data_IF_743460097658
#
_entry.id   IF_743460097658
#
_cell.length_a   1.000
_cell.length_b   1.000
_cell.length_c   1.000
_cell.angle_alpha   90.00
_cell.angle_beta   90.00
_cell.angle_gamma   90.00
#
_symmetry.space_group_name_H-M   'P 1'
#
loop_
_entity.id
_entity.type
_entity.pdbx_description
1 polymer ?
#
# COMPACT_ATOMS: atom_id res chain seq x y z
N UNK A 1 9.67 -15.91 -35.38
CA UNK A 1 9.53 -15.20 -34.79
C UNK A 1 8.36 -14.10 -33.96
N UNK A 2 7.90 -13.55 -35.40
CA UNK A 2 6.56 -12.48 -34.74
C UNK A 2 5.67 -13.19 -34.59
N UNK A 3 5.12 -14.38 -35.34
CA UNK A 3 3.98 -14.84 -34.88
C UNK A 3 3.82 -15.93 -33.32
N UNK A 4 5.29 -16.16 -32.51
CA UNK A 4 4.82 -16.25 -31.25
C UNK A 4 4.99 -15.36 -30.30
N UNK A 5 5.20 -14.36 -30.79
CA UNK A 5 4.79 -12.85 -30.28
C UNK A 5 3.53 -12.17 -29.89
N UNK A 6 2.80 -12.63 -31.15
CA UNK A 6 1.63 -12.31 -31.70
C UNK A 6 0.43 -13.18 -30.92
N UNK A 7 0.57 -14.87 -30.45
CA UNK A 7 0.20 -15.96 -30.08
C UNK A 7 0.07 -15.38 -28.95
N UNK A 8 1.51 -14.64 -27.25
CA UNK A 8 1.24 -14.81 -26.46
C UNK A 8 0.73 -13.35 -25.96
N UNK A 9 0.80 -12.42 -26.78
CA UNK A 9 0.25 -11.19 -26.71
C UNK A 9 -1.14 -11.28 -27.04
N UNK A 10 -1.58 -11.84 -27.82
CA UNK A 10 -3.36 -12.46 -27.61
C UNK A 10 -3.81 -12.94 -26.51
N UNK A 11 -2.99 -13.95 -25.80
CA UNK A 11 -2.85 -14.83 -24.84
C UNK A 11 -3.21 -14.44 -23.53
N UNK A 12 -2.25 -12.86 -23.58
CA UNK A 12 -2.02 -11.75 -22.34
C UNK A 12 -3.70 -11.12 -22.15
N UNK A 13 -3.74 -10.49 -23.35
CA UNK A 13 -4.94 -9.93 -23.53
C UNK A 13 -5.81 -10.85 -23.35
N UNK A 14 -6.02 -11.93 -23.69
CA UNK A 14 -7.76 -12.49 -23.24
C UNK A 14 -7.85 -12.65 -21.98
N UNK A 15 -6.43 -13.36 -21.34
CA UNK A 15 -6.43 -13.57 -20.01
C UNK A 15 -6.53 -11.86 -18.84
N UNK A 16 -6.02 -11.37 -19.44
CA UNK A 16 -6.14 -9.70 -18.86
C UNK A 16 -7.60 -9.43 -18.81
N UNK A 17 -8.30 -9.58 -19.87
CA UNK A 17 -9.63 -9.19 -20.23
C UNK A 17 -10.74 -10.16 -19.52
N UNK A 18 -10.31 -11.33 -19.70
CA UNK A 18 -10.78 -12.22 -18.26
C UNK A 18 -10.74 -11.97 -16.99
N UNK A 19 -9.60 -11.38 -16.52
CA UNK A 19 -9.34 -11.25 -15.10
C UNK A 19 -10.20 -10.10 -14.56
N UNK A 20 -9.92 -8.80 -15.42
CA UNK A 20 -10.86 -8.07 -15.33
C UNK A 20 -12.67 -7.98 -15.06
N UNK A 21 -12.65 -8.70 -16.17
CA UNK A 21 -14.24 -9.17 -16.12
C UNK A 21 -14.64 -9.99 -14.61
N UNK A 22 -13.73 -10.96 -14.40
CA UNK A 22 -14.31 -11.77 -13.00
C UNK A 22 -14.11 -10.90 -12.19
N UNK A 23 -12.92 -9.58 -11.92
CA UNK A 23 -13.01 -8.88 -10.80
C UNK A 23 -14.17 -8.09 -11.37
N UNK A 24 -14.88 -7.87 -12.24
CA UNK A 24 -16.06 -6.72 -12.03
C UNK A 24 -17.51 -7.42 -11.53
N UNK A 25 -17.54 -8.36 -12.40
CA UNK A 25 -18.54 -9.68 -12.20
C UNK A 25 -18.74 -10.08 -10.05
N UNK A 26 -17.36 -10.35 -10.02
CA UNK A 26 -17.59 -10.53 -8.44
C UNK A 26 -17.90 -9.73 -7.60
N UNK A 27 -17.14 -8.49 -8.18
CA UNK A 27 -17.57 -7.37 -7.39
C UNK A 27 -18.89 -7.06 -7.53
N UNK A 28 -19.26 -7.16 -8.23
CA UNK A 28 -20.98 -6.67 -8.57
C UNK A 28 -21.77 -7.54 -7.73
N UNK A 29 -21.47 -8.90 -7.76
CA UNK A 29 -22.07 -10.25 -7.46
C UNK A 29 -21.97 -10.01 -5.72
N UNK A 30 -21.12 -9.47 -5.24
CA UNK A 30 -20.27 -9.68 -3.74
C UNK A 30 -21.44 -8.20 -3.28
N UNK A 31 -21.10 -7.28 -3.82
CA UNK A 31 -22.06 -6.14 -3.48
C UNK A 31 -23.21 -6.55 -3.61
N UNK A 32 -24.06 -6.79 -4.57
CA UNK A 32 -25.57 -7.08 -4.44
C UNK A 32 -25.70 -8.11 -3.60
N UNK A 33 -25.15 -9.30 -2.95
CA UNK A 33 -25.04 -10.76 -1.42
C UNK A 33 -25.15 -9.42 -0.35
N UNK A 34 -24.47 -8.64 0.07
CA UNK A 34 -24.10 -8.14 0.56
C UNK A 34 -25.03 -7.09 1.24
N UNK A 35 -25.65 -6.48 -0.05
CA UNK A 35 -27.04 -5.31 -0.03
C UNK A 35 -28.43 -5.75 -0.19
N UNK A 36 -28.54 -7.38 -0.80
CA UNK A 36 -29.60 -7.81 -0.65
C UNK A 36 -30.58 -8.38 0.11
N UNK A 37 -29.80 -9.24 1.12
CA UNK A 37 -30.73 -9.92 2.10
C UNK A 37 -29.71 -10.63 3.17
N UNK A 38 -28.33 -11.28 3.40
CA UNK A 38 -28.15 -12.00 4.18
C UNK A 38 -27.45 -11.46 5.55
N UNK A 39 -26.65 -9.83 5.25
CA UNK A 39 -26.37 -9.20 6.25
C UNK A 39 -26.77 -7.67 6.12
N UNK A 40 -28.23 -7.63 6.96
CA UNK A 40 -28.64 -6.49 6.87
C UNK A 40 -28.28 -5.74 7.29
N UNK A 41 -26.94 -5.05 7.28
CA UNK A 41 -26.80 -3.42 7.66
C UNK A 41 -27.35 -2.46 7.79
N UNK A 42 -27.65 -2.54 8.61
CA UNK A 42 -28.95 -0.82 9.03
C UNK A 42 -27.98 0.13 8.48
N UNK A 43 -27.64 0.40 7.34
CA UNK A 43 -27.31 1.60 6.78
C UNK A 43 -27.27 2.89 7.16
N UNK A 44 -27.44 3.07 8.52
CA UNK A 44 -27.57 4.56 8.84
C UNK A 44 -26.43 5.83 8.46
N UNK A 45 -26.33 6.35 7.14
CA UNK A 45 -25.10 7.24 6.90
C UNK A 45 -24.79 8.37 7.89
N UNK A 46 -24.02 7.87 8.42
CA UNK A 46 -23.46 8.01 9.67
C UNK A 46 -23.02 9.34 9.28
N UNK A 47 -23.68 10.41 9.42
CA UNK A 47 -23.45 11.92 8.80
C UNK A 47 -22.23 12.21 9.76
N UNK A 48 -21.06 12.45 9.17
CA UNK A 48 -19.55 12.36 9.90
C UNK A 48 -19.83 13.52 10.68
N UNK A 49 -20.84 14.44 10.61
CA UNK A 49 -20.78 15.50 11.97
C UNK A 49 -21.24 14.90 13.07
N UNK A 50 -22.10 13.53 13.22
CA UNK A 50 -21.97 13.03 14.52
C UNK A 50 -20.70 12.65 15.46
N UNK A 51 -19.79 12.26 14.92
CA UNK A 51 -18.36 11.79 15.22
C UNK A 51 -17.77 12.74 16.87
N UNK A 52 -18.24 14.41 16.46
CA UNK A 52 -17.76 15.10 17.02
C UNK A 52 -16.13 15.21 17.26
N UNK A 53 -15.58 15.50 18.33
CA UNK A 53 -14.49 15.17 18.65
C UNK A 53 -13.39 13.80 18.92
N UNK A 54 -14.12 12.53 18.43
CA UNK A 54 -13.38 11.52 18.99
C UNK A 54 -12.35 10.83 17.63
N UNK A 55 -12.39 11.60 16.21
CA UNK A 55 -11.25 11.41 15.70
C UNK A 55 -9.83 11.93 16.01
N UNK A 56 -10.01 13.16 16.51
CA UNK A 56 -9.01 14.51 17.15
C UNK A 56 -8.42 13.60 18.36
N UNK A 57 -8.60 12.98 19.10
CA UNK A 57 -8.72 12.27 20.55
C UNK A 57 -7.97 11.18 20.30
N UNK A 58 -8.54 10.59 18.88
CA UNK A 58 -7.79 9.00 18.55
C UNK A 58 -5.93 9.29 18.24
N UNK A 59 -6.12 10.33 17.34
CA UNK A 59 -5.10 10.93 16.88
C UNK A 59 -4.05 10.99 18.16
N UNK A 60 -4.60 12.27 19.22
CA UNK A 60 -3.77 12.31 20.11
C UNK A 60 -2.87 11.20 20.86
N UNK A 61 -3.74 10.04 21.23
CA UNK A 61 -3.43 9.05 21.47
C UNK A 61 -2.50 8.19 20.78
N UNK A 62 -2.99 7.53 19.46
CA UNK A 62 -2.35 6.78 18.61
C UNK A 62 -0.92 7.21 18.17
N UNK A 63 -0.89 8.58 18.27
CA UNK A 63 0.43 9.74 17.89
C UNK A 63 1.78 9.41 19.29
N UNK A 64 0.93 9.57 20.53
CA UNK A 64 1.25 9.09 22.16
C UNK A 64 2.20 7.83 22.12
N UNK A 65 1.54 6.60 21.79
CA UNK A 65 1.62 5.23 21.56
C UNK A 65 2.96 5.24 20.48
N UNK A 66 2.46 5.97 19.45
CA UNK A 66 4.26 6.30 18.46
C UNK A 66 5.45 6.36 19.19
N UNK A 67 4.89 7.23 19.95
CA UNK A 67 6.28 8.45 20.73
C UNK A 67 7.01 6.89 22.03
N UNK A 68 5.77 6.60 22.25
CA UNK A 68 6.57 5.79 23.44
C UNK A 68 7.09 4.44 22.53
N UNK A 69 6.64 3.91 21.30
CA UNK A 69 7.35 2.70 20.91
C UNK A 69 8.88 2.88 20.58
N UNK A 70 8.97 4.81 20.21
CA UNK A 70 10.30 5.25 19.81
C UNK A 70 11.14 4.73 21.19
N UNK A 71 10.49 5.77 22.04
CA UNK A 71 11.32 5.89 23.35
C UNK A 71 11.83 4.19 24.08
N UNK A 72 10.67 2.94 23.84
CA UNK A 72 11.21 1.76 24.68
C UNK A 72 12.33 0.92 23.59
N UNK A 73 12.29 1.56 21.92
CA UNK A 73 13.40 0.84 21.36
C UNK A 73 14.57 1.77 21.38
N UNK A 74 15.18 2.76 22.48
CA UNK A 74 15.88 3.56 22.87
C UNK A 74 16.03 4.27 21.66
N UNK A 75 15.14 4.62 21.03
CA UNK A 75 15.56 5.86 19.65
C UNK A 75 15.43 7.52 19.78
N UNK A 76 16.47 7.51 20.47
CA UNK A 76 17.19 9.14 21.09
C UNK A 76 17.51 9.82 19.81
N UNK A 77 17.57 11.16 20.43
CA UNK A 77 18.50 12.30 19.62
C UNK A 77 19.61 12.02 18.74
N UNK A 78 20.57 11.16 19.58
CA UNK A 78 21.88 10.54 19.25
C UNK A 78 21.74 9.50 18.10
N UNK A 79 20.74 8.60 17.72
CA UNK A 79 20.25 7.74 17.24
C UNK A 79 19.96 8.39 15.58
N UNK A 80 19.51 9.83 15.69
CA UNK A 80 18.82 10.77 14.75
C UNK A 80 19.91 11.09 13.59
N UNK A 81 20.68 11.52 14.98
CA UNK A 81 22.25 12.01 14.36
C UNK A 81 23.27 11.54 13.81
N UNK A 82 23.42 10.06 13.67
CA UNK A 82 24.07 8.93 14.02
C UNK A 82 23.96 7.88 12.67
N UNK A 83 22.22 8.15 11.93
CA UNK A 83 21.67 7.28 11.47
C UNK A 83 21.78 7.98 9.39
N UNK A 84 22.30 6.61 9.16
CA UNK A 84 22.25 7.09 7.27
C UNK A 84 21.03 6.84 6.83
N UNK A 85 20.57 7.27 6.00
CA UNK A 85 18.98 7.41 4.96
C UNK A 85 19.53 6.27 4.23
N UNK A 86 20.25 5.87 3.97
CA UNK A 86 20.55 4.49 3.41
C UNK A 86 19.91 2.96 3.61
N UNK A 87 19.41 2.64 4.83
CA UNK A 87 18.30 1.66 5.65
C UNK A 87 17.10 2.14 5.78
N UNK A 88 16.18 1.30 5.81
CA UNK A 88 15.33 1.92 6.94
C UNK A 88 15.64 0.99 8.23
N UNK A 89 15.25 1.82 9.40
CA UNK A 89 15.37 1.96 10.62
C UNK A 89 14.85 -0.05 10.92
N UNK A 90 15.74 -0.52 11.36
CA UNK A 90 15.34 -1.92 12.02
C UNK A 90 15.43 -2.09 13.59
N UNK A 91 13.57 -2.44 13.52
CA UNK A 91 12.73 -1.90 14.66
C UNK A 91 12.12 -3.18 15.18
N UNK A 92 12.99 -4.70 14.34
CA UNK A 92 11.87 -6.07 14.81
C UNK A 92 10.72 -5.42 14.55
N UNK A 93 9.75 -6.58 15.58
CA UNK A 93 8.43 -6.39 15.48
C UNK A 93 7.60 -5.34 16.09
N UNK A 94 7.94 -4.20 16.63
CA UNK A 94 7.56 -2.89 16.70
C UNK A 94 7.73 -1.80 15.49
N UNK A 95 8.13 -2.58 14.73
CA UNK A 95 7.48 -1.74 12.96
C UNK A 95 6.43 -1.91 12.48
N UNK A 96 5.65 -2.85 12.95
CA UNK A 96 4.60 -3.20 12.61
C UNK A 96 3.33 -2.92 13.22
N UNK A 97 3.40 -2.52 14.33
CA UNK A 97 2.57 -1.38 15.30
C UNK A 97 2.58 0.13 15.09
N UNK A 98 3.85 0.56 15.10
CA UNK A 98 4.45 1.91 14.34
C UNK A 98 3.14 1.90 12.87
N UNK A 99 3.51 1.07 12.11
CA UNK A 99 3.05 1.59 10.49
C UNK A 99 1.48 1.36 11.05
N UNK A 100 0.58 0.16 11.84
CA UNK A 100 -1.11 0.40 12.25
C UNK A 100 -0.80 1.39 12.80
N UNK A 101 -0.66 1.49 13.79
CA UNK A 101 -0.90 2.60 14.35
C UNK A 101 -0.96 4.36 13.52
N UNK A 102 0.08 4.60 12.80
CA UNK A 102 0.44 5.60 11.65
C UNK A 102 -0.72 5.50 10.78
N UNK A 103 -1.35 3.67 10.40
CA UNK A 103 -2.50 4.29 9.29
C UNK A 103 -3.76 4.63 9.72
N UNK A 104 -4.08 4.75 11.42
CA UNK A 104 -4.98 4.77 12.16
C UNK A 104 -5.07 6.37 12.06
N UNK A 105 -4.19 6.74 12.83
CA UNK A 105 -3.97 9.10 13.59
C UNK A 105 -3.50 9.15 11.58
N UNK A 106 -2.55 8.86 10.41
CA UNK A 106 -2.83 9.63 9.47
C UNK A 106 -3.79 9.39 8.53
N UNK A 107 -4.73 8.79 8.63
CA UNK A 107 -6.09 8.69 8.06
C UNK A 107 -7.16 9.50 8.51
N UNK A 108 -6.29 10.61 9.42
CA UNK A 108 -7.15 11.16 9.91
C UNK A 108 -6.91 13.03 9.82
N UNK A 109 -5.95 12.81 8.54
CA UNK A 109 -5.23 14.22 7.55
C UNK A 109 -7.01 14.85 7.32
N UNK A 110 -7.95 13.60 6.85
CA UNK A 110 -9.23 14.72 6.70
C UNK A 110 -10.18 15.19 7.19
N UNK A 111 -9.97 14.83 9.00
CA UNK A 111 -10.82 15.80 9.97
C UNK A 111 -10.41 16.85 10.34
N UNK A 112 -8.76 16.62 10.13
CA UNK A 112 -8.19 18.00 10.44
C UNK A 112 -8.04 18.89 9.69
N UNK A 113 -7.79 18.93 8.50
CA UNK A 113 -8.11 19.37 7.27
C UNK A 113 -9.19 20.41 7.44
N UNK A 114 -10.90 19.53 7.50
CA UNK A 114 -11.91 20.14 8.08
C UNK A 114 -12.08 21.26 9.22
N UNK A 115 -11.08 20.52 10.52
CA UNK A 115 -11.11 21.53 11.32
C UNK A 115 -11.04 22.48 11.45
N UNK A 116 -10.04 23.14 10.85
CA UNK A 116 -9.57 24.32 10.33
C UNK A 116 -8.57 24.76 11.35
N UNK A 117 -8.49 24.30 12.28
CA UNK A 117 -7.79 24.39 13.18
C UNK A 117 -6.34 24.50 13.38
N UNK A 118 -5.23 25.23 13.09
CA UNK A 118 -4.30 25.48 13.41
C UNK A 118 -3.34 24.66 14.06
N UNK A 119 -3.74 25.05 15.33
CA UNK A 119 -3.22 23.98 16.49
C UNK A 119 -3.00 22.22 16.23
N UNK A 120 -4.22 22.05 15.38
CA UNK A 120 -4.12 20.16 14.84
C UNK A 120 -3.81 20.02 13.78
N UNK A 121 -3.36 21.15 12.78
CA UNK A 121 -2.71 20.70 11.60
C UNK A 121 -1.52 20.82 12.08
N UNK A 122 -0.98 21.78 12.90
CA UNK A 122 0.70 21.41 13.54
C UNK A 122 0.98 20.81 14.15
N UNK A 123 0.33 20.24 15.09
CA UNK A 123 0.36 18.56 15.65
C UNK A 123 0.60 17.61 14.74
N UNK A 124 -0.37 17.42 13.65
CA UNK A 124 -0.32 16.48 12.54
C UNK A 124 1.08 16.74 11.71
N UNK A 125 0.98 17.60 11.25
CA UNK A 125 2.38 17.96 10.70
C UNK A 125 3.94 17.49 11.45
N UNK A 126 3.92 17.77 13.06
CA UNK A 126 4.76 17.27 13.69
C UNK A 126 4.99 15.97 13.87
N UNK A 127 3.56 15.43 13.75
CA UNK A 127 3.76 13.79 14.06
C UNK A 127 4.28 13.23 12.54
N UNK A 128 3.62 13.56 11.89
CA UNK A 128 4.18 12.89 10.58
C UNK A 128 5.62 13.20 10.12
N UNK A 129 6.29 14.26 10.66
CA UNK A 129 7.47 14.53 10.39
C UNK A 129 8.20 13.82 11.12
N UNK A 130 7.75 13.76 12.70
CA UNK A 130 8.76 13.16 13.71
C UNK A 130 8.41 11.39 13.42
N UNK A 131 7.71 10.62 12.58
CA UNK A 131 7.67 9.40 12.53
C UNK A 131 8.36 9.26 11.16
N UNK A 132 8.48 10.14 10.37
CA UNK A 132 9.52 10.09 8.76
C UNK A 132 10.83 10.06 9.12
N UNK A 133 11.07 10.79 10.27
CA UNK A 133 12.71 10.86 10.41
C UNK A 133 13.14 10.01 11.63
N UNK A 134 12.52 9.16 12.18
CA UNK A 134 12.59 8.25 13.43
C UNK A 134 12.56 7.03 12.74
N UNK A 135 11.32 6.17 11.93
CA UNK A 135 11.04 5.64 11.66
C UNK A 135 11.68 5.44 9.88
N UNK A 136 12.01 6.25 9.12
CA UNK A 136 12.85 6.32 7.39
C UNK A 136 12.30 5.11 6.43
N UNK A 137 10.71 5.09 6.62
CA UNK A 137 10.07 4.73 5.91
C UNK A 137 9.13 5.38 5.13
N UNK A 138 9.41 5.01 3.60
CA UNK A 138 8.61 5.85 2.83
C UNK A 138 7.28 5.29 2.76
N UNK A 139 6.80 4.40 3.64
CA UNK A 139 5.47 3.97 3.28
C UNK A 139 4.64 4.57 4.31
N UNK A 140 5.15 5.55 5.08
CA UNK A 140 4.90 6.56 5.97
C UNK A 140 4.63 7.87 5.37
N UNK A 141 4.90 8.35 4.90
CA UNK A 141 4.64 9.47 3.40
C UNK A 141 3.17 8.99 3.21
N UNK A 142 3.11 7.63 2.13
CA UNK A 142 1.91 7.45 1.62
C UNK A 142 0.99 7.58 2.84
N UNK A 143 1.02 6.91 4.12
CA UNK A 143 0.31 7.15 5.14
C UNK A 143 -0.81 8.47 5.33
N UNK A 144 -0.08 9.53 5.41
CA UNK A 144 -0.54 10.64 5.34
C UNK A 144 -0.92 11.57 4.26
N UNK A 145 -0.85 10.96 3.16
CA UNK A 145 -1.03 11.60 1.53
C UNK A 145 -2.17 10.84 1.04
N UNK A 146 -1.61 9.92 0.96
CA UNK A 146 -3.41 9.17 0.33
C UNK A 146 -4.87 9.08 0.89
N UNK A 147 -5.21 9.07 1.96
CA UNK A 147 -6.50 9.76 2.94
C UNK A 147 -6.82 11.44 2.16
N UNK A 148 -5.37 12.11 2.21
CA UNK A 148 -5.66 13.66 1.84
C UNK A 148 -6.20 13.75 0.36
N UNK A 149 -5.61 13.03 -0.05
CA UNK A 149 -5.66 13.05 -1.94
C UNK A 149 -6.88 12.85 -2.24
N UNK A 150 -7.42 11.46 -1.78
CA UNK A 150 -8.82 11.10 -1.88
C UNK A 150 -9.94 12.11 -1.12
N UNK A 151 -9.82 12.81 0.05
CA UNK A 151 -10.69 13.65 0.43
C UNK A 151 -10.55 15.34 -0.61
N UNK A 152 -9.50 15.22 -1.41
CA UNK A 152 -9.69 16.58 -2.39
C UNK A 152 -10.21 16.13 -3.55
N UNK A 153 -9.54 14.81 -4.02
CA UNK A 153 -10.56 14.56 -5.25
C UNK A 153 -12.12 13.82 -5.44
N UNK A 154 -12.11 13.56 -4.29
CA UNK A 154 -13.66 12.50 -4.46
C UNK A 154 -14.48 13.49 -3.31
N UNK A 155 -14.26 14.10 -2.55
CA UNK A 155 -14.82 14.26 -1.54
C UNK A 155 -15.49 15.98 -1.46
N UNK A 156 -14.07 16.55 -1.80
CA UNK A 156 -14.52 18.17 -1.66
C UNK A 156 -14.74 18.69 -3.12
N UNK A 157 -15.19 17.61 -4.23
CA UNK A 157 -15.64 18.24 -5.75
C UNK A 157 -15.42 19.15 -6.49
N UNK A 158 -14.39 19.43 -5.84
CA UNK A 158 -13.51 21.08 -6.29
C UNK A 158 -12.70 20.48 -7.38
N UNK A 159 -13.18 21.33 -8.59
CA UNK A 159 -12.05 20.73 -10.19
C UNK A 159 -10.27 21.59 -9.69
N UNK A 160 -10.85 22.69 -8.71
CA UNK A 160 -9.32 22.93 -8.24
C UNK A 160 -8.31 22.18 -7.75
N UNK A 161 -8.75 21.66 -7.37
CA UNK A 161 -7.81 20.34 -6.58
C UNK A 161 -7.33 19.01 -7.91
N UNK A 162 -7.57 19.12 -8.69
CA UNK A 162 -7.60 18.02 -10.29
C UNK A 162 -6.21 18.61 -10.40
N UNK A 163 -6.30 20.33 -11.00
CA UNK A 163 -5.91 21.03 -11.25
C UNK A 163 -4.35 21.23 -10.70
N UNK A 164 -4.50 20.86 -9.31
CA UNK A 164 -3.50 21.25 -8.17
C UNK A 164 -2.42 19.76 -8.27
N UNK A 165 -3.01 18.61 -8.47
CA UNK A 165 -3.15 17.11 -8.47
C UNK A 165 -1.85 17.29 -9.73
N UNK A 166 -2.46 17.63 -10.58
CA UNK A 166 -1.59 17.45 -11.89
C UNK A 166 -0.48 18.27 -11.88
N UNK A 167 -0.46 19.36 -11.56
CA UNK A 167 0.48 20.60 -11.17
C UNK A 167 1.91 19.61 -10.33
N UNK A 168 1.41 19.03 -9.13
CA UNK A 168 1.84 18.86 -7.80
C UNK A 168 2.79 17.49 -8.28
N UNK A 169 1.65 16.58 -8.99
CA UNK A 169 2.62 14.81 -9.50
C UNK A 169 3.87 14.94 -10.13
N UNK A 170 4.29 15.79 -11.00
CA UNK A 170 5.68 15.77 -11.51
C UNK A 170 6.58 16.70 -10.69
N UNK A 171 6.35 17.45 -10.06
CA UNK A 171 6.83 17.74 -8.70
C UNK A 171 7.14 16.88 -7.90
N UNK A 172 6.30 16.00 -7.39
CA UNK A 172 6.24 15.03 -6.24
C UNK A 172 7.43 13.87 -7.22
N UNK A 173 7.34 13.82 -8.68
CA UNK A 173 8.04 12.70 -9.45
C UNK A 173 9.37 13.08 -9.35
N UNK A 174 9.81 14.31 -9.23
CA UNK A 174 11.23 14.99 -9.36
C UNK A 174 11.76 15.06 -8.03
N UNK A 175 10.97 15.33 -7.09
CA UNK A 175 11.31 15.43 -5.65
C UNK A 175 11.45 14.03 -5.54
N UNK A 176 11.25 12.85 -5.31
CA UNK A 176 11.31 10.99 -5.12
C UNK A 176 12.70 10.90 -5.74
N UNK A 177 12.91 11.22 -7.19
CA UNK A 177 13.99 10.72 -8.05
C UNK A 177 15.42 11.51 -7.54
N UNK A 178 14.81 12.82 -7.24
CA UNK A 178 15.99 13.81 -6.11
C UNK A 178 16.54 13.27 -4.68
N UNK A 179 15.24 12.90 -4.09
CA UNK A 179 15.69 12.11 -2.71
C UNK A 179 16.42 10.88 -2.92
N UNK A 180 16.26 10.15 -3.77
CA UNK A 180 16.97 8.81 -4.25
C UNK A 180 18.11 8.92 -4.41
N UNK A 181 18.67 9.71 -5.58
CA UNK A 181 20.28 10.45 -5.82
C UNK A 181 20.81 10.68 -4.32
N UNK A 182 20.18 11.71 -3.35
CA UNK A 182 20.66 12.09 -2.20
C UNK A 182 20.95 10.92 -1.32
N UNK A 183 20.35 9.59 -1.48
CA UNK A 183 20.52 8.18 -0.80
C UNK A 183 21.43 7.72 -1.07
N UNK A 184 21.92 7.46 -2.54
CA UNK A 184 23.31 6.80 -3.04
C UNK A 184 24.43 8.00 -3.00
N UNK A 185 24.29 8.94 -2.71
CA UNK A 185 25.66 9.35 -1.88
C UNK A 185 25.85 9.53 -0.52
N UNK A 186 24.37 8.76 0.52
CA UNK A 186 25.32 8.34 1.54
C UNK A 186 25.12 9.71 2.46
N UNK A 187 26.29 10.40 2.85
CA UNK A 187 26.40 11.56 3.90
C UNK A 187 26.30 12.87 3.49
N UNK A 188 25.59 13.51 4.14
CA UNK A 188 25.11 15.14 3.52
C UNK A 188 26.79 15.71 3.31
N UNK A 189 28.16 15.20 3.87
CA UNK A 189 29.65 15.64 4.19
C UNK A 189 30.17 16.01 3.13
N UNK A 190 29.78 14.56 2.25
CA UNK A 190 30.49 14.47 0.48
C UNK A 190 29.42 14.93 -0.58
N UNK A 191 28.85 15.65 -0.63
CA UNK A 191 27.01 15.69 -1.07
C UNK A 191 28.28 16.07 -2.19
N UNK A 192 28.08 15.71 -3.52
CA UNK A 192 29.05 16.48 -5.01
C UNK A 192 27.30 16.51 -6.02
N UNK A 193 26.91 17.94 -6.20
CA UNK A 193 25.82 18.22 -6.66
C UNK A 193 26.11 17.74 -8.49
N UNK A 194 26.82 17.80 -9.27
CA UNK A 194 26.80 17.46 -10.57
C UNK A 194 26.85 16.27 -10.60
N UNK A 195 27.48 15.10 -9.90
CA UNK A 195 27.38 13.65 -9.71
C UNK A 195 25.60 13.52 -9.12
N UNK A 196 25.07 14.55 -8.46
CA UNK A 196 23.01 14.13 -8.00
C UNK A 196 22.61 14.58 -9.02
N UNK A 197 22.93 16.01 -9.66
CA UNK A 197 22.19 15.97 -11.30
C UNK A 197 22.84 14.81 -12.17
N UNK A 198 23.24 13.92 -12.79
CA UNK A 198 23.94 13.11 -12.83
C UNK A 198 22.74 11.84 -12.64
N UNK A 199 22.64 11.51 -11.53
CA UNK A 199 21.84 10.68 -10.38
C UNK A 199 20.95 10.65 -10.50
N UNK A 200 20.22 11.85 -10.58
CA UNK A 200 18.63 12.47 -10.69
C UNK A 200 18.29 11.86 -12.16
N UNK A 201 19.05 12.43 -12.94
CA UNK A 201 18.93 12.53 -14.76
C UNK A 201 18.88 10.82 -14.90
N UNK A 202 20.16 9.97 -14.52
CA UNK A 202 20.04 8.82 -14.62
C UNK A 202 18.91 7.87 -14.26
N UNK A 203 18.45 8.28 -13.23
CA UNK A 203 17.12 7.60 -12.29
C UNK A 203 15.55 7.78 -13.44
N UNK A 204 15.79 9.25 -13.87
CA UNK A 204 14.67 9.38 -14.48
C UNK A 204 14.49 8.52 -15.68
N UNK A 205 15.80 8.25 -16.64
CA UNK A 205 16.00 7.53 -17.95
C UNK A 205 15.09 6.02 -17.44
N UNK A 206 15.85 5.74 -16.29
CA UNK A 206 16.01 4.42 -15.84
C UNK A 206 14.34 3.95 -15.59
N UNK A 207 13.71 5.15 -14.95
CA UNK A 207 12.28 4.69 -14.77
C UNK A 207 11.78 4.29 -15.82
N UNK A 208 11.54 4.67 -17.22
CA UNK A 208 11.10 4.71 -18.22
C UNK A 208 11.34 3.57 -19.18
N UNK A 209 12.43 2.79 -19.11
CA UNK A 209 13.43 1.81 -19.88
C UNK A 209 13.49 0.72 -18.76
N UNK A 210 13.78 0.40 -17.43
CA UNK A 210 13.67 -0.88 -16.86
C UNK A 210 13.30 -0.26 -15.27
N UNK A 211 12.17 0.20 -15.28
CA UNK A 211 12.12 0.52 -14.07
C UNK A 211 9.73 1.05 -13.79
N UNK A 212 9.54 1.69 -13.16
CA UNK A 212 8.10 1.63 -12.91
C UNK A 212 7.12 2.06 -13.93
N UNK A 213 7.77 2.40 -14.69
CA UNK A 213 7.28 2.52 -16.55
C UNK A 213 6.99 2.05 -17.66
N UNK A 214 8.57 1.00 -17.70
CA UNK A 214 8.66 -0.25 -18.73
C UNK A 214 8.36 -1.44 -17.53
N UNK A 215 6.93 -1.49 -16.95
CA UNK A 215 6.56 -2.52 -16.69
C UNK A 215 6.04 -3.87 -17.04
N UNK A 216 4.99 -2.97 -17.98
CA UNK A 216 4.80 -4.05 -19.43
C UNK A 216 5.92 -5.18 -20.18
N UNK A 217 6.54 -4.45 -20.11
CA UNK A 217 7.49 -4.98 -21.31
C UNK A 217 8.92 -5.95 -20.21
N UNK A 218 8.55 -5.58 -19.05
CA UNK A 218 9.68 -6.57 -18.29
C UNK A 218 8.51 -7.60 -17.83
N UNK A 219 7.38 -7.43 -17.76
CA UNK A 219 6.36 -8.53 -17.23
C UNK A 219 6.45 -9.27 -18.85
N UNK A 220 6.13 -8.89 -20.06
CA UNK A 220 6.34 -9.73 -21.44
C UNK A 220 7.19 -10.32 -21.71
N UNK A 221 8.86 -9.74 -21.07
CA UNK A 221 10.01 -10.84 -20.91
C UNK A 221 9.89 -12.17 -20.30
N UNK A 222 9.30 -11.53 -18.55
CA UNK A 222 8.85 -12.99 -18.04
C UNK A 222 8.15 -14.13 -19.06
N UNK A 223 6.93 -13.19 -18.95
CA UNK A 223 6.04 -14.60 -19.63
C UNK A 223 6.54 -15.18 -20.61
N UNK A 224 7.30 -14.50 -21.87
CA UNK A 224 7.88 -15.42 -23.08
C UNK A 224 8.95 -16.43 -22.89
N UNK A 225 9.63 -15.94 -21.36
CA UNK A 225 10.88 -16.84 -20.82
C UNK A 225 10.19 -18.19 -20.02
N UNK A 226 9.17 -18.02 -19.82
CA UNK A 226 8.64 -18.58 -19.26
C UNK A 226 7.25 -19.32 -19.86
N UNK A 227 7.48 -21.03 -20.17
CA UNK A 227 6.47 -21.70 -20.95
C UNK A 227 5.30 -21.57 -20.70
N UNK A 228 4.78 -20.46 -20.86
CA UNK A 228 3.49 -20.18 -20.74
C UNK A 228 2.26 -20.95 -20.22
N UNK A 229 2.32 -22.08 -21.52
CA UNK A 229 1.42 -22.85 -21.68
C UNK A 229 1.42 -24.35 -20.94
N UNK A 230 2.86 -24.26 -20.06
CA UNK A 230 3.15 -25.84 -19.40
C UNK A 230 3.36 -25.65 -17.90
N UNK A 231 2.53 -24.54 -17.51
CA UNK A 231 2.57 -24.38 -15.85
C UNK A 231 4.59 -23.85 -15.59
N UNK A 232 4.48 -22.77 -15.30
CA UNK A 232 5.99 -22.25 -14.13
C UNK A 232 5.66 -22.39 -13.12
N UNK A 233 5.85 -23.74 -12.53
CA UNK A 233 5.11 -24.49 -11.37
C UNK A 233 5.82 -24.17 -10.23
N UNK A 234 7.00 -23.25 -10.65
CA UNK A 234 7.46 -23.13 -8.98
C UNK A 234 7.02 -21.74 -8.22
N UNK A 235 6.34 -21.01 -8.73
CA UNK A 235 5.76 -19.65 -8.03
C UNK A 235 4.61 -20.26 -7.02
N UNK A 236 5.43 -20.25 -5.72
CA UNK A 236 5.55 -19.28 -4.39
C UNK A 236 3.73 -19.26 -3.68
N UNK A 237 2.61 -19.59 -4.05
CA UNK A 237 2.02 -19.27 -2.96
C UNK A 237 1.87 -20.69 -2.15
N UNK A 238 1.87 -21.60 -2.38
CA UNK A 238 2.48 -23.42 -1.68
C UNK A 238 3.70 -23.29 -1.10
N UNK A 239 4.72 -22.43 -1.36
CA UNK A 239 5.62 -22.79 -1.53
C UNK A 239 6.10 -21.68 -0.49
N UNK A 240 5.69 -20.48 -0.45
CA UNK A 240 5.30 -19.12 0.78
C UNK A 240 4.66 -19.70 1.93
N UNK A 241 3.76 -20.39 1.52
CA UNK A 241 2.87 -20.95 2.70
C UNK A 241 3.97 -21.94 3.39
N UNK A 242 4.24 -22.77 2.93
CA UNK A 242 5.09 -23.93 3.59
C UNK A 242 6.66 -23.95 3.73
N UNK A 243 6.86 -22.70 3.43
CA UNK A 243 8.29 -21.97 3.69
C UNK A 243 7.59 -20.98 4.51
N UNK A 244 6.86 -21.02 5.37
CA UNK A 244 6.61 -20.23 6.79
C UNK A 244 6.27 -21.68 7.53
N UNK A 245 6.12 -22.59 7.05
CA UNK A 245 6.30 -23.92 8.09
C UNK A 245 7.19 -24.54 8.04
N UNK A 246 8.48 -24.30 7.39
CA UNK A 246 9.90 -24.68 7.22
C UNK A 246 10.93 -23.80 7.58
N UNK A 247 12.14 -23.95 8.12
CA UNK A 247 12.74 -23.30 8.76
C UNK A 247 13.89 -22.10 7.80
N UNK A 248 12.99 -21.82 6.62
CA UNK A 248 13.58 -21.32 5.60
C UNK A 248 12.91 -19.70 5.08
N UNK A 249 13.60 -19.28 6.14
CA UNK A 249 13.46 -17.96 6.38
C UNK A 249 14.47 -17.21 6.09
N UNK A 250 14.18 -16.57 4.58
CA UNK A 250 15.34 -15.83 3.81
C UNK A 250 15.74 -16.38 2.03
N UNK A 251 14.85 -17.37 1.73
CA UNK A 251 15.18 -17.79 0.38
C UNK A 251 14.46 -16.46 -0.58
N UNK A 252 14.54 -15.63 -1.74
CA UNK A 252 14.04 -15.22 -2.02
C UNK A 252 13.22 -16.34 -3.21
N UNK A 253 11.83 -15.49 -2.91
CA UNK A 253 11.21 -16.70 -4.04
C UNK A 253 11.21 -16.14 -5.42
N UNK A 254 10.92 -16.87 -6.26
CA UNK A 254 11.13 -17.19 -8.17
C UNK A 254 10.88 -15.97 -9.03
N UNK A 255 9.93 -14.83 -7.89
CA UNK A 255 9.60 -14.00 -8.29
C UNK A 255 10.20 -12.26 -8.39
N UNK A 256 10.50 -13.07 -7.22
CA UNK A 256 11.93 -11.91 -6.92
C UNK A 256 13.29 -11.64 -7.81
N UNK A 257 13.50 -13.10 -7.79
CA UNK A 257 14.97 -13.51 -8.71
C UNK A 257 14.49 -13.23 -10.00
N UNK A 258 13.55 -13.35 -10.60
CA UNK A 258 13.10 -12.76 -12.22
C UNK A 258 12.89 -11.49 -11.97
N UNK A 259 12.20 -10.70 -11.14
CA UNK A 259 12.02 -9.40 -10.90
C UNK A 259 13.21 -8.84 -10.97
N UNK A 260 14.36 -9.17 -9.89
CA UNK A 260 15.74 -8.61 -10.05
C UNK A 260 16.62 -9.04 -11.34
N UNK A 261 16.02 -9.79 -12.42
CA UNK A 261 16.89 -9.77 -13.15
C UNK A 261 16.98 -8.90 -14.34
N UNK A 262 15.46 -8.77 -14.46
CA UNK A 262 15.04 -7.85 -15.58
C UNK A 262 14.65 -6.63 -15.14
N UNK A 263 15.23 -6.23 -13.94
CA UNK A 263 14.73 -5.27 -13.16
C UNK A 263 16.44 -4.92 -12.65
N UNK A 264 16.90 -3.45 -13.66
CA UNK A 264 18.42 -3.25 -13.15
C UNK A 264 17.96 -2.67 -11.42
N UNK A 265 19.00 -3.21 -10.55
CA UNK A 265 19.04 -2.42 -9.17
C UNK A 265 18.92 -0.94 -9.24
N UNK A 266 18.02 -0.44 -8.74
CA UNK A 266 17.35 0.96 -8.40
C UNK A 266 17.20 1.44 -9.56
N UNK A 267 16.71 0.76 -10.35
CA UNK A 267 15.81 1.49 -11.42
C UNK A 267 13.98 1.31 -11.09
N UNK A 268 13.73 0.24 -10.35
CA UNK A 268 12.38 0.04 -9.62
C UNK A 268 12.47 0.36 -8.19
N UNK A 269 11.12 0.37 -7.47
CA UNK A 269 11.06 0.31 -6.42
C UNK A 269 9.41 0.55 -6.00
N UNK A 270 8.60 1.04 -6.87
CA UNK A 270 7.30 1.62 -6.77
C UNK A 270 6.23 -0.58 -6.83
N UNK A 271 7.05 -1.23 -8.07
CA UNK A 271 6.16 -1.95 -8.24
C UNK A 271 6.57 -3.12 -7.45
N UNK A 272 5.77 -4.24 -7.55
CA UNK A 272 5.92 -5.51 -6.84
C UNK A 272 5.79 -6.95 -7.24
N UNK A 273 6.85 -8.22 -7.51
CA UNK A 273 6.78 -8.72 -8.50
C UNK A 273 5.39 -10.14 -7.94
N UNK A 274 5.08 -10.14 -6.93
CA UNK A 274 3.98 -10.79 -6.10
C UNK A 274 2.84 -11.25 -6.84
N UNK A 275 2.13 -9.68 -7.60
CA UNK A 275 0.56 -10.32 -7.85
C UNK A 275 0.98 -10.57 -9.29
N UNK A 276 1.96 -10.78 -10.26
CA UNK A 276 2.35 -11.32 -11.31
C UNK A 276 2.30 -12.77 -11.32
N UNK A 277 3.75 -13.01 -10.17
CA UNK A 277 3.44 -14.34 -9.37
C UNK A 277 2.68 -14.84 -9.51
N UNK A 278 1.33 -14.65 -8.72
CA UNK A 278 0.00 -15.05 -8.68
C UNK A 278 -0.49 -15.24 -10.02
N UNK A 279 -0.65 -14.24 -10.70
CA UNK A 279 -1.30 -14.42 -11.77
C UNK A 279 -1.00 -15.24 -12.67
N UNK A 280 0.40 -15.04 -13.24
CA UNK A 280 0.63 -16.03 -14.54
C UNK A 280 1.47 -16.98 -13.60
N UNK A 281 2.27 -17.38 -12.41
CA UNK A 281 3.39 -18.45 -11.88
C UNK A 281 2.40 -19.17 -11.31
N UNK A 282 1.67 -19.28 -10.40
CA UNK A 282 1.20 -19.89 -9.26
C UNK A 282 0.10 -20.61 -10.11
N UNK A 283 -0.83 -19.99 -10.43
CA UNK A 283 -2.21 -20.79 -11.23
C UNK A 283 -2.09 -20.65 -12.86
N UNK A 284 -1.28 -20.55 -13.38
CA UNK A 284 -1.40 -20.96 -14.94
C UNK A 284 -1.78 -20.56 -15.93
N UNK A 285 -2.34 -18.61 -15.62
CA UNK A 285 -3.44 -17.51 -16.00
C UNK A 285 -4.86 -18.28 -16.00
N UNK A 286 -4.88 -19.79 -16.29
CA UNK A 286 -6.07 -20.13 -15.95
C UNK A 286 -6.78 -20.24 -14.72
N UNK A 287 -6.26 -20.21 -13.49
CA UNK A 287 -7.25 -20.26 -12.70
C UNK A 287 -6.70 -18.80 -11.76
N UNK A 288 -6.13 -18.13 -12.58
CA UNK A 288 -6.02 -16.37 -11.76
C UNK A 288 -7.49 -15.55 -11.97
N UNK A 289 -8.03 -15.97 -11.83
CA UNK A 289 -9.48 -15.61 -11.83
C UNK A 289 -9.75 -15.67 -10.55
N UNK A 290 -10.00 -16.91 -9.79
CA UNK A 290 -10.30 -17.07 -8.33
C UNK A 290 -9.83 -16.46 -7.72
N UNK A 291 -8.64 -16.05 -7.96
CA UNK A 291 -7.84 -14.60 -7.15
C UNK A 291 -8.29 -13.20 -7.17
N UNK A 292 -9.15 -13.10 -8.97
CA UNK A 292 -9.75 -11.66 -8.83
C UNK A 292 -11.05 -11.82 -8.49
N UNK A 293 -11.71 -13.17 -8.04
CA UNK A 293 -13.03 -13.42 -7.13
C UNK A 293 -13.01 -13.18 -5.65
N UNK A 294 -11.74 -13.44 -5.11
CA UNK A 294 -11.07 -13.22 -3.58
C UNK A 294 -11.02 -11.39 -3.65
N UNK A 295 -10.49 -11.09 -4.27
CA UNK A 295 -10.28 -9.45 -4.63
C UNK A 295 -11.51 -8.93 -5.02
N UNK A 296 -12.41 -8.85 -5.38
CA UNK A 296 -13.76 -8.83 -5.44
C UNK A 296 -14.53 -8.93 -4.26
N UNK A 297 -14.61 -9.66 -3.40
CA UNK A 297 -14.87 -10.22 -2.49
C UNK A 297 -14.29 -9.33 -1.15
N UNK A 298 -13.06 -8.95 -0.82
CA UNK A 298 -12.28 -8.43 -0.20
C UNK A 298 -12.77 -6.77 -0.40
N UNK A 299 -12.78 -6.68 -1.78
CA UNK A 299 -13.70 -5.37 -1.74
C UNK A 299 -14.89 -4.81 -1.39
N UNK A 300 -15.70 -5.74 -2.04
CA UNK A 300 -17.04 -5.54 -1.54
C UNK A 300 -17.12 -5.59 0.35
N UNK A 301 -16.54 -6.39 1.06
CA UNK A 301 -16.23 -6.23 2.29
C UNK A 301 -16.17 -5.07 3.21
N UNK A 302 -14.84 -4.02 2.10
CA UNK A 302 -14.15 -3.28 2.92
C UNK A 302 -15.08 -1.79 2.35
N UNK A 303 -16.38 -1.97 1.07
CA UNK A 303 -16.71 -1.39 0.99
C UNK A 303 -18.09 -1.06 2.00
N UNK A 304 -18.65 -2.46 2.36
CA UNK A 304 -19.81 -2.95 3.21
C UNK A 304 -19.79 -2.74 4.67
N UNK A 305 -18.38 -3.49 5.37
CA UNK A 305 -18.31 -3.29 6.42
C UNK A 305 -16.99 -1.86 7.16
N UNK A 306 -16.16 -1.37 6.45
CA UNK A 306 -15.13 -0.39 6.57
C UNK A 306 -15.72 0.73 6.38
N UNK A 307 -16.28 0.87 5.62
CA UNK A 307 -16.19 2.39 4.69
C UNK A 307 -17.70 2.57 5.14
N UNK A 308 -19.27 1.70 5.72
CA UNK A 308 -20.33 1.72 6.46
C UNK A 308 -20.18 1.99 7.94
N UNK A 309 -19.13 1.79 8.97
CA UNK A 309 -18.86 1.60 10.19
C UNK A 309 -19.23 3.12 10.67
N UNK A 310 -19.55 2.91 11.95
CA UNK A 310 -19.56 3.99 12.79
C UNK A 310 -17.91 4.67 13.15
N UNK A 311 -17.31 3.42 13.04
CA UNK A 311 -15.81 3.86 13.11
C UNK A 311 -15.02 4.04 12.30
N UNK A 312 -15.88 4.20 10.77
CA UNK A 312 -14.38 4.22 9.64
C UNK A 312 -13.60 5.50 9.74
N UNK A 313 -13.63 5.88 10.40
CA UNK A 313 -12.03 6.69 10.41
C UNK A 313 -11.12 6.00 10.76
N UNK A 314 -11.13 4.77 11.37
CA UNK A 314 -9.75 4.06 11.94
C UNK A 314 -9.72 3.00 11.27
N UNK A 315 -10.71 2.80 10.22
CA UNK A 315 -10.23 1.72 8.76
C UNK A 315 -10.01 2.06 7.90
N UNK A 316 -10.05 3.36 7.15
CA UNK A 316 -10.41 4.06 6.23
C UNK A 316 -8.55 3.95 5.63
N UNK A 317 -7.86 4.22 6.65
CA UNK A 317 -6.43 3.90 6.71
C UNK A 317 -5.96 2.56 5.98
N UNK A 318 -6.37 1.52 6.43
CA UNK A 318 -6.00 0.03 6.36
C UNK A 318 -6.66 -0.37 4.71
N UNK A 319 -7.72 0.31 4.72
CA UNK A 319 -8.25 0.26 3.33
C UNK A 319 -7.81 0.62 1.91
N UNK A 320 -7.11 2.11 2.57
CA UNK A 320 -6.15 2.80 0.98
C UNK A 320 -5.44 2.08 1.54
N UNK A 321 -4.32 2.14 2.42
CA UNK A 321 -3.56 0.67 2.44
C UNK A 321 -3.20 -0.61 1.37
N UNK A 322 -4.08 -1.59 1.44
CA UNK A 322 -4.62 -2.74 1.06
C UNK A 322 -4.99 -2.37 -0.51
N UNK A 323 -5.40 -1.28 -0.88
CA UNK A 323 -5.66 -0.71 -2.11
C UNK A 323 -4.28 -0.44 -3.20
N UNK A 324 -3.49 0.43 -2.12
CA UNK A 324 -2.44 0.72 -2.68
C UNK A 324 -1.12 -0.08 -2.80
N UNK A 325 -0.90 -0.95 -1.98
CA UNK A 325 0.15 -2.14 -2.03
C UNK A 325 -0.73 -3.46 -3.11
N UNK A 326 -1.75 -3.37 -3.19
CA UNK A 326 -2.55 -4.07 -4.07
C UNK A 326 -2.18 -3.60 -5.35
N UNK A 327 -2.51 -2.41 -6.02
CA UNK A 327 -2.26 -2.03 -7.05
C UNK A 327 -0.88 -1.62 -7.28
N UNK A 328 0.12 -1.67 -6.32
CA UNK A 328 1.79 -2.00 -6.90
C UNK A 328 1.98 -3.34 -6.80
N UNK A 329 1.16 -4.46 -7.20
CA UNK A 329 1.54 -6.14 -6.88
C UNK A 329 1.56 -6.68 -5.43
N UNK A 330 2.02 -5.65 -4.52
CA UNK A 330 2.60 -6.48 -3.68
C UNK A 330 1.00 -6.89 -2.15
N UNK A 331 0.73 -8.17 -3.08
CA UNK A 331 -0.13 -9.28 -2.25
C UNK A 331 -0.02 -9.12 -1.11
N UNK A 332 1.35 -9.90 -0.69
CA UNK A 332 1.82 -9.76 0.82
C UNK A 332 1.34 -8.63 1.89
N UNK A 333 1.72 -7.64 1.18
CA UNK A 333 1.82 -6.67 1.95
C UNK A 333 0.56 -6.23 2.05
N UNK A 334 -0.42 -6.20 1.02
CA UNK A 334 -1.70 -5.43 1.34
C UNK A 334 -2.74 -6.82 1.80
N UNK A 335 -2.45 -7.76 2.41
CA UNK A 335 -3.20 -8.73 3.07
C UNK A 335 -2.64 -8.52 4.05
N UNK A 336 -1.39 -8.19 4.51
CA UNK A 336 -1.35 -7.96 6.18
C UNK A 336 -2.17 -6.86 6.73
N UNK A 337 -2.01 -5.49 6.24
CA UNK A 337 -3.22 -4.25 6.36
C UNK A 337 -4.77 -4.51 6.46
N UNK A 338 -5.28 -5.79 5.39
CA UNK A 338 -6.63 -6.44 5.38
C UNK A 338 -6.92 -7.10 6.34
N UNK A 339 -5.90 -8.07 6.87
CA UNK A 339 -6.00 -9.04 8.38
C UNK A 339 -6.30 -7.97 9.42
N UNK A 340 -5.23 -7.21 9.60
CA UNK A 340 -4.98 -6.00 10.39
C UNK A 340 -6.11 -5.26 10.80
N UNK A 341 -7.02 -4.92 9.53
CA UNK A 341 -8.27 -4.09 9.49
C UNK A 341 -9.45 -5.23 10.44
N UNK A 342 -9.22 -6.31 9.91
CA UNK A 342 -10.39 -7.28 10.22
C UNK A 342 -10.13 -7.49 11.99
N UNK A 343 -9.12 -7.94 12.46
CA UNK A 343 -8.59 -7.88 13.54
C UNK A 343 -9.39 -6.84 14.81
N UNK A 344 -8.85 -5.50 13.64
CA UNK A 344 -9.34 -4.21 14.68
C UNK A 344 -11.16 -3.85 14.77
N UNK A 345 -11.42 -4.78 13.50
CA UNK A 345 -13.51 -4.38 13.89
C UNK A 345 -13.59 -5.61 14.39
N UNK A 346 -13.00 -7.01 14.66
CA UNK A 346 -13.75 -7.95 15.33
C UNK A 346 -13.52 -7.81 16.96
N UNK A 347 -12.20 -7.01 17.27
CA UNK A 347 -11.93 -6.70 18.83
C UNK A 347 -12.84 -5.27 19.25
N UNK A 348 -13.18 -4.58 18.31
CA UNK A 348 -14.24 -3.10 18.45
C UNK A 348 -15.69 -3.65 18.83
N UNK A 349 -15.90 -4.80 17.85
CA UNK A 349 -17.41 -5.58 17.96
C UNK A 349 -17.41 -6.32 19.24
N UNK A 350 -16.40 -7.23 19.05
CA UNK A 350 -16.37 -7.89 20.57
C UNK A 350 -17.01 -7.42 21.78
N UNK A 351 -15.62 -6.09 21.89
CA UNK A 351 -15.91 -5.16 23.01
C UNK A 351 -17.38 -4.75 22.93
N UNK A 352 -18.41 -4.52 22.03
CA UNK A 352 -19.61 -3.73 21.69
C UNK A 352 -20.42 -4.69 21.81
N UNK A 353 -20.48 -6.20 21.66
CA UNK A 353 -21.31 -7.57 21.79
C UNK A 353 -21.40 -7.96 23.36
N UNK A 354 -20.10 -7.37 24.24
CA UNK A 354 -20.06 -7.93 25.75
C UNK A 354 -20.93 -6.66 26.61
N UNK A 355 -21.20 -5.49 25.84
CA UNK A 355 -22.09 -4.57 26.32
C UNK A 355 -23.56 -5.35 26.16
N UNK A 356 -23.55 -5.23 25.21
CA UNK A 356 -25.53 -5.92 25.06
C UNK A 356 -25.59 -7.28 25.20
N UNK A 357 -25.03 -7.82 25.94
CA UNK A 357 -25.76 -9.25 26.63
C UNK A 357 -25.38 -8.63 28.15
N UNK A 358 -25.18 -7.86 28.69
CA UNK A 358 -25.24 -7.31 29.83
C UNK A 358 -26.55 -6.31 30.15
N UNK A 359 -27.11 -6.03 29.19
CA UNK A 359 -28.16 -4.99 29.41
C UNK A 359 -29.65 -6.29 28.86
#
# INVERSE_FOLDING_TARGET
MEVIDIEITNSILFFSFLSQTTYVFSSIFFLGLFNKGVIRLNRKEISINNLGKLPIYTMYLGSLFVFIIFLINGIGYSELMSATFLTKREIGSSSLFILIVSAVVLAQSYFIFKSKSLIHISYYLFFFAVVILFYKSRSIIILGLLPLLYYLLFLSKSKKYLIFIALVAPIILLATQFLRALRYQGALVNLDIDRLMEDVSQNMKLLFVEGDFSVINIYFNIIRDCDFVNWCGDFTLIQSIAGLMTTLSGVKTLEYYLYDYYVSPGSSGSLHPTLFGFFYGDFGGYLGFLFFILVGLLRSYISTFVINSKFYFLFIGFAMYFTLFMARGSVYNSFVFMVMALLLLFILNASLFKKRAVT
#
